data_IF_480294198494
#
_entry.id   IF_480294198494
#
_cell.length_a   1.000
_cell.length_b   1.000
_cell.length_c   1.000
_cell.angle_alpha   90.00
_cell.angle_beta   90.00
_cell.angle_gamma   90.00
#
_symmetry.space_group_name_H-M   'P 1'
#
loop_
_entity.id
_entity.type
_entity.pdbx_description
1 polymer ?
#
# COMPACT_ATOMS: atom_id res chain seq x y z
N UNK A 1 16.28 -9.93 -6.37
CA UNK A 1 15.06 -9.07 -5.60
C UNK A 1 15.08 -7.68 -6.57
N UNK A 2 13.65 -7.29 -7.06
CA UNK A 2 13.76 -5.66 -7.89
C UNK A 2 13.93 -5.16 -6.78
N UNK A 3 14.53 -3.64 -7.16
CA UNK A 3 14.59 -2.40 -6.41
C UNK A 3 13.85 -1.64 -6.47
N UNK A 4 12.49 -2.22 -7.05
CA UNK A 4 11.61 -1.43 -6.41
C UNK A 4 10.71 -1.77 -5.81
N UNK A 5 10.62 -3.06 -5.72
CA UNK A 5 9.68 -3.66 -4.06
C UNK A 5 10.39 -3.29 -3.36
N UNK A 6 11.81 -3.22 -2.85
CA UNK A 6 12.37 -2.84 -1.72
C UNK A 6 11.97 -1.37 -1.38
N UNK A 7 12.00 -0.25 -2.51
CA UNK A 7 11.28 1.23 -1.86
C UNK A 7 9.64 1.15 -1.62
N UNK A 8 9.09 0.07 -2.39
CA UNK A 8 7.54 -0.18 -1.41
C UNK A 8 7.79 -0.65 -0.54
N UNK A 9 8.47 -1.82 -0.20
CA UNK A 9 8.72 -1.85 1.39
C UNK A 9 8.58 -0.54 2.43
N UNK A 10 9.73 -0.13 1.81
CA UNK A 10 9.97 1.31 3.05
C UNK A 10 8.89 2.04 2.93
N UNK A 11 8.56 2.47 1.85
CA UNK A 11 7.19 3.16 1.89
C UNK A 11 6.26 3.24 2.52
N UNK A 12 5.75 1.30 2.64
CA UNK A 12 5.02 0.66 3.54
C UNK A 12 4.90 0.96 4.76
N UNK A 13 6.68 0.90 5.43
CA UNK A 13 6.44 0.60 6.45
C UNK A 13 6.51 1.69 7.25
N UNK A 14 6.97 2.98 6.56
CA UNK A 14 6.51 4.71 6.66
C UNK A 14 5.30 5.25 6.67
N UNK A 15 4.51 4.18 6.22
CA UNK A 15 3.26 4.97 5.77
C UNK A 15 2.40 3.76 7.46
N UNK A 16 2.93 3.06 7.85
CA UNK A 16 2.38 2.51 8.92
C UNK A 16 2.60 3.24 9.89
N UNK A 17 3.67 4.21 10.12
CA UNK A 17 4.36 5.00 10.81
C UNK A 17 3.75 6.13 11.15
N UNK A 18 2.54 6.58 10.01
CA UNK A 18 2.13 7.94 9.88
C UNK A 18 2.44 9.09 9.37
N UNK A 19 4.20 8.47 8.91
CA UNK A 19 4.92 9.50 8.04
C UNK A 19 5.42 9.35 6.79
N UNK A 20 4.17 8.17 5.78
CA UNK A 20 3.85 8.30 4.27
C UNK A 20 2.28 9.03 3.85
N UNK A 21 1.94 9.75 2.76
CA UNK A 21 0.88 9.56 2.74
C UNK A 21 0.07 8.56 1.85
N UNK A 22 -1.05 7.41 2.47
CA UNK A 22 -1.77 6.06 2.06
C UNK A 22 -1.95 6.24 0.68
N UNK A 23 -2.47 7.53 0.47
CA UNK A 23 -2.68 7.43 -1.41
C UNK A 23 -1.62 7.49 -2.53
N UNK A 24 -0.40 8.20 -1.61
CA UNK A 24 1.15 8.27 -2.25
C UNK A 24 1.48 6.26 -2.27
N UNK A 25 1.65 6.11 -1.11
CA UNK A 25 1.94 4.15 -1.48
C UNK A 25 0.95 3.81 -1.93
N UNK A 26 -0.36 4.08 -2.18
CA UNK A 26 -1.62 3.12 -2.77
C UNK A 26 -1.14 3.14 -4.38
N UNK A 27 -0.78 3.98 -4.84
CA UNK A 27 -0.25 4.24 -6.05
C UNK A 27 0.79 3.46 -6.33
N UNK A 28 2.36 3.78 -5.81
CA UNK A 28 3.17 3.58 -5.80
C UNK A 28 3.24 1.63 -6.10
N UNK A 29 2.29 1.16 -5.01
CA UNK A 29 1.72 -0.05 -5.03
C UNK A 29 1.09 -0.72 -6.10
N UNK A 30 -0.02 -0.24 -6.77
CA UNK A 30 -0.08 -0.67 -7.99
C UNK A 30 0.80 -0.44 -9.00
N UNK A 31 1.29 0.47 -9.32
CA UNK A 31 2.99 0.71 -9.88
C UNK A 31 3.59 -0.83 -9.88
N UNK A 32 3.76 -0.98 -8.82
CA UNK A 32 4.62 -2.25 -8.54
C UNK A 32 4.18 -3.23 -9.47
N UNK A 33 2.74 -3.68 -8.56
CA UNK A 33 1.91 -4.65 -9.16
C UNK A 33 2.01 -4.94 -10.02
N UNK A 34 1.61 -4.24 -11.24
CA UNK A 34 1.34 -4.41 -12.75
C UNK A 34 2.93 -4.71 -13.17
N UNK A 35 3.87 -4.09 -12.84
CA UNK A 35 5.36 -4.55 -13.50
C UNK A 35 5.68 -6.17 -13.05
N UNK A 36 5.57 -6.35 -11.28
CA UNK A 36 5.35 -7.78 -11.05
C UNK A 36 4.51 -9.07 -11.91
N UNK A 37 3.22 -8.62 -11.90
CA UNK A 37 2.58 -9.30 -12.99
C UNK A 37 3.24 -9.27 -14.44
N UNK A 38 3.62 -8.34 -14.79
CA UNK A 38 4.51 -8.78 -16.09
C UNK A 38 5.58 -9.68 -16.08
N UNK A 39 6.21 -9.54 -15.19
CA UNK A 39 7.28 -10.77 -14.64
C UNK A 39 6.71 -12.20 -13.83
N UNK A 40 5.39 -12.51 -14.12
CA UNK A 40 4.67 -13.72 -12.95
C UNK A 40 5.55 -14.28 -11.97
N UNK A 41 5.94 -13.07 -11.20
CA UNK A 41 6.40 -13.56 -9.71
C UNK A 41 5.54 -13.99 -8.84
N UNK A 42 4.41 -14.54 -8.67
CA UNK A 42 3.20 -14.72 -7.82
C UNK A 42 3.65 -14.60 -6.11
N UNK A 43 4.54 -15.18 -5.57
CA UNK A 43 4.83 -14.27 -4.13
C UNK A 43 5.11 -12.60 -4.01
N UNK A 44 5.71 -12.38 -4.80
CA UNK A 44 5.41 -10.77 -4.60
C UNK A 44 4.10 -10.07 -5.10
N UNK A 45 3.77 -10.73 -6.06
CA UNK A 45 2.06 -10.13 -6.21
C UNK A 45 1.32 -10.24 -4.90
N UNK A 46 1.26 -11.86 -4.16
CA UNK A 46 0.59 -12.13 -2.97
C UNK A 46 0.76 -10.73 -2.00
N UNK A 47 2.02 -10.58 -1.88
CA UNK A 47 2.69 -9.56 -0.95
C UNK A 47 2.25 -8.24 -1.53
N UNK A 48 1.98 -7.95 -2.61
CA UNK A 48 1.52 -6.32 -2.84
C UNK A 48 0.20 -6.75 -2.70
N UNK A 49 -0.51 -6.79 -2.90
CA UNK A 49 -1.93 -7.23 -2.78
C UNK A 49 -2.41 -7.10 -1.26
N UNK A 50 -1.48 -7.58 -0.81
CA UNK A 50 -1.97 -7.65 1.06
C UNK A 50 -1.57 -6.79 1.52
N UNK A 51 -0.52 -5.77 1.45
CA UNK A 51 -0.08 -4.20 1.38
C UNK A 51 -1.01 -3.53 0.95
N UNK A 52 -1.42 -3.47 -0.28
CA UNK A 52 -2.70 -2.52 -0.81
C UNK A 52 -4.00 -2.86 0.22
N UNK A 53 -4.50 -4.27 0.32
CA UNK A 53 -5.17 -4.43 1.63
C UNK A 53 -5.37 -3.27 3.04
N UNK A 54 -3.91 -3.58 3.37
CA UNK A 54 -4.04 -2.93 4.24
C UNK A 54 -4.04 -1.12 4.50
N UNK A 55 -3.25 -0.86 3.00
CA UNK A 55 -3.51 1.02 3.18
C UNK A 55 -5.08 0.88 2.47
N UNK A 56 -5.71 0.26 1.97
CA UNK A 56 -7.23 0.44 1.83
C UNK A 56 -7.73 0.72 3.22
N UNK A 57 -7.75 -0.28 3.76
CA UNK A 57 -8.54 -0.08 5.42
C UNK A 57 -7.98 0.69 5.84
N UNK A 58 -6.87 1.50 5.60
CA UNK A 58 -6.49 2.75 7.04
C UNK A 58 -6.92 3.78 6.52
N UNK A 59 -7.15 3.80 4.81
CA UNK A 59 -8.39 4.99 4.39
C UNK A 59 -9.26 5.37 4.20
N UNK A 60 -9.95 3.96 4.62
CA UNK A 60 -11.36 3.59 4.93
C UNK A 60 -11.63 3.75 6.26
N UNK A 61 -10.63 3.27 7.61
CA UNK A 61 -11.22 3.54 8.56
C UNK A 61 -10.59 5.25 8.59
N UNK A 62 -9.51 6.22 7.97
CA UNK A 62 -9.80 7.20 8.60
C UNK A 62 -10.95 7.92 7.62
N UNK A 63 -11.29 7.56 6.48
CA UNK A 63 -12.77 8.23 6.34
C UNK A 63 -14.28 7.84 7.13
N UNK A 64 -14.40 7.07 7.78
CA UNK A 64 -15.13 6.66 8.85
C UNK A 64 -14.71 7.23 10.15
N UNK A 65 -13.41 8.03 10.64
CA UNK A 65 -13.13 8.21 11.56
C UNK A 65 -13.63 9.84 11.55
N UNK A 66 -13.03 10.30 10.02
CA UNK A 66 -14.05 11.75 9.86
C UNK A 66 -15.70 11.36 9.93
N UNK A 67 -16.47 10.79 9.94
CA UNK A 67 -17.53 10.58 10.23
C UNK A 67 -18.11 10.66 11.38
N UNK A 68 -17.13 10.64 12.71
CA UNK A 68 -17.76 10.15 13.92
C UNK A 68 -17.04 11.34 14.91
N UNK A 69 -17.06 11.98 14.21
CA UNK A 69 -17.06 13.59 15.05
C UNK A 69 -18.37 14.29 15.13
N UNK A 70 -19.60 13.50 14.22
CA UNK A 70 -21.03 14.03 14.68
C UNK A 70 -21.80 12.84 15.20
N UNK A 71 -21.96 12.59 16.45
CA UNK A 71 -22.60 12.00 17.48
C UNK A 71 -22.44 12.26 18.62
#
# INVERSE_FOLDING_TARGET
>A
MSTIFVNLKLKYENFKKGNENPYAVRTEALRVLEETRENSDKNMIDEIEDMLLDIEYSLNENKCNCNRSSC
#
